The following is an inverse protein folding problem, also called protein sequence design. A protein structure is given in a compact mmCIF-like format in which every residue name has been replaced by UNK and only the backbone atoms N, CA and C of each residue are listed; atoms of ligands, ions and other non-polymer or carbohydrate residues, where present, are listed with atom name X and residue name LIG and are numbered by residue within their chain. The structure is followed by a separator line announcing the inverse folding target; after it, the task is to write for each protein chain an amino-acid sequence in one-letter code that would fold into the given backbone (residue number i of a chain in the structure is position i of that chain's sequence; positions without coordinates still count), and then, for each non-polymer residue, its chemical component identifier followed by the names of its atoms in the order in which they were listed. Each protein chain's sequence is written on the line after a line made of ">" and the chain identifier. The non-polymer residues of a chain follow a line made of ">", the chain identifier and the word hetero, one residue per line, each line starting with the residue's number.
data_IF_608185350259
#
_entry.id   IF_608185350259
#
_cell.length_a   1.000
_cell.length_b   1.000
_cell.length_c   1.000
_cell.angle_alpha   90.00
_cell.angle_beta   90.00
_cell.angle_gamma   90.00
#
_symmetry.space_group_name_H-M   'P 1'
#
loop_
_entity.id
_entity.type
_entity.pdbx_description
1 polymer ?
#
# COMPACT_ATOMS: atom_id res chain seq x y z
N UNK A 1 23.46 -42.94 -31.07
CA UNK A 1 22.42 -43.79 -30.52
C UNK A 1 21.51 -43.41 -29.04
N UNK A 2 20.46 -43.03 -29.08
CA UNK A 2 19.56 -42.40 -27.82
C UNK A 2 19.85 -43.78 -26.68
N UNK A 3 20.09 -43.19 -25.62
CA UNK A 3 20.17 -44.39 -24.36
C UNK A 3 18.66 -44.82 -24.13
N UNK A 4 18.68 -45.72 -23.46
CA UNK A 4 16.97 -46.50 -22.95
C UNK A 4 16.73 -45.39 -22.11
N UNK A 5 15.54 -45.56 -21.82
CA UNK A 5 14.71 -44.40 -20.94
C UNK A 5 14.64 -45.82 -19.39
N UNK A 6 15.06 -45.29 -18.06
CA UNK A 6 14.41 -46.25 -17.41
C UNK A 6 13.42 -45.98 -16.75
N UNK A 7 12.39 -46.68 -16.38
CA UNK A 7 11.08 -46.34 -15.56
C UNK A 7 11.53 -46.24 -13.99
N UNK A 8 11.43 -44.87 -13.58
CA UNK A 8 11.41 -44.40 -12.44
C UNK A 8 12.72 -44.21 -11.87
N UNK A 9 13.64 -43.83 -12.75
CA UNK A 9 14.91 -43.03 -12.85
C UNK A 9 14.72 -41.38 -12.92
N UNK A 10 14.92 -41.00 -11.61
CA UNK A 10 14.82 -39.76 -11.08
C UNK A 10 16.67 -39.08 -11.13
N UNK A 11 16.55 -37.88 -12.07
CA UNK A 11 17.51 -37.28 -11.62
C UNK A 11 18.16 -36.56 -10.14
N UNK A 12 18.40 -37.10 -9.55
CA UNK A 12 18.31 -36.40 -7.88
C UNK A 12 19.29 -35.33 -8.06
N UNK A 13 18.72 -34.36 -7.86
CA UNK A 13 19.13 -33.16 -7.56
C UNK A 13 19.28 -32.85 -6.08
N UNK A 14 20.64 -33.05 -5.26
CA UNK A 14 21.02 -32.80 -4.70
C UNK A 14 21.60 -31.52 -3.33
N UNK A 15 21.22 -30.30 -4.73
CA UNK A 15 21.99 -29.60 -4.60
C UNK A 15 21.02 -28.39 -4.42
N UNK A 16 19.92 -28.38 -3.49
CA UNK A 16 18.59 -27.38 -3.08
C UNK A 16 18.57 -27.72 -1.52
N UNK A 17 19.04 -28.23 -0.82
CA UNK A 17 18.50 -28.66 0.98
C UNK A 17 17.78 -27.17 1.14
N UNK A 18 17.18 -27.41 2.14
CA UNK A 18 16.15 -26.09 3.10
C UNK A 18 17.77 -25.99 3.94
N UNK A 19 17.35 -24.79 4.15
CA UNK A 19 18.65 -24.01 5.28
C UNK A 19 18.20 -24.51 6.89
N UNK A 20 19.04 -25.02 7.33
CA UNK A 20 19.01 -25.55 8.56
C UNK A 20 17.99 -24.59 9.50
N UNK A 21 18.76 -23.29 9.73
CA UNK A 21 18.10 -22.19 10.10
C UNK A 21 16.60 -21.99 10.41
N UNK A 22 16.25 -22.32 9.02
CA UNK A 22 14.21 -22.34 8.45
C UNK A 22 14.05 -23.49 9.46
N UNK A 23 14.64 -24.88 8.78
CA UNK A 23 14.21 -26.39 9.25
C UNK A 23 13.86 -26.11 10.93
N UNK A 24 14.59 -25.57 11.55
CA UNK A 24 14.86 -25.04 13.28
C UNK A 24 13.45 -24.16 13.40
N UNK A 25 13.08 -23.52 12.57
CA UNK A 25 11.72 -22.23 12.96
C UNK A 25 10.89 -23.04 12.91
N UNK A 26 10.58 -24.23 11.94
CA UNK A 26 9.47 -24.88 11.75
C UNK A 26 9.57 -26.23 12.90
N UNK A 27 10.64 -27.05 13.27
CA UNK A 27 10.56 -27.53 14.28
C UNK A 27 10.00 -26.94 15.65
N UNK A 28 10.70 -25.51 15.82
CA UNK A 28 9.92 -24.87 16.79
C UNK A 28 8.62 -24.36 17.13
N UNK A 29 7.71 -24.75 16.29
CA UNK A 29 6.28 -24.73 15.67
C UNK A 29 5.70 -23.66 14.66
N UNK A 30 6.61 -22.75 14.00
CA UNK A 30 6.46 -22.26 12.83
C UNK A 30 6.41 -20.71 13.58
N UNK A 31 6.40 -20.30 14.39
CA UNK A 31 5.72 -19.20 15.37
C UNK A 31 6.61 -17.17 14.17
N UNK A 32 6.87 -17.95 13.08
CA UNK A 32 7.63 -16.74 12.47
C UNK A 32 7.60 -16.85 11.31
N UNK A 33 7.33 -15.55 10.76
CA UNK A 33 7.32 -15.07 9.53
C UNK A 33 8.50 -16.03 8.73
N UNK A 34 8.47 -16.56 7.45
CA UNK A 34 9.79 -17.38 6.69
C UNK A 34 9.48 -16.89 4.98
N UNK A 35 9.68 -15.67 5.06
CA UNK A 35 9.87 -15.07 3.41
C UNK A 35 10.33 -16.18 2.59
N UNK A 36 9.67 -16.44 1.37
CA UNK A 36 9.61 -17.38 0.52
C UNK A 36 10.93 -17.45 -0.24
N UNK A 37 11.30 -16.09 -0.34
CA UNK A 37 12.64 -15.71 -1.39
C UNK A 37 13.93 -16.76 -0.78
N UNK A 38 14.19 -16.88 0.33
CA UNK A 38 14.98 -17.68 1.13
C UNK A 38 14.68 -19.62 1.19
N UNK A 39 13.39 -19.76 0.49
CA UNK A 39 12.90 -20.83 -0.03
C UNK A 39 13.65 -21.25 -1.56
N UNK A 40 13.79 -20.11 -2.03
CA UNK A 40 13.92 -20.49 -4.13
C UNK A 40 15.49 -21.02 -4.25
N UNK A 41 15.08 -21.57 -5.02
CA UNK A 41 16.84 -22.44 -5.67
C UNK A 41 17.96 -21.85 -5.75
N UNK A 42 18.20 -20.22 -6.20
CA UNK A 42 18.95 -19.43 -5.72
C UNK A 42 19.48 -19.33 -4.69
N UNK A 43 18.59 -19.36 -3.29
CA UNK A 43 18.81 -19.09 -1.66
C UNK A 43 19.47 -20.51 -1.18
N UNK A 44 18.49 -21.73 -2.04
CA UNK A 44 19.00 -23.18 -1.34
C UNK A 44 20.34 -23.56 -1.94
N UNK A 45 20.48 -23.20 -3.11
CA UNK A 45 21.87 -23.42 -3.66
C UNK A 45 23.23 -22.89 -3.30
N UNK A 46 23.10 -21.69 -2.66
CA UNK A 46 23.96 -21.07 -1.54
C UNK A 46 24.21 -22.59 -0.96
N UNK A 47 25.71 -22.53 0.19
CA UNK A 47 26.44 -23.31 0.91
C UNK A 47 25.72 -22.95 1.78
N UNK A 48 25.23 -23.82 3.16
CA UNK A 48 25.25 -23.85 4.29
C UNK A 48 25.35 -22.74 4.74
N UNK A 49 27.07 -22.57 5.13
CA UNK A 49 27.44 -21.33 5.72
C UNK A 49 27.43 -19.56 5.19
N UNK A 50 26.92 -19.67 4.02
CA UNK A 50 26.88 -17.97 3.40
C UNK A 50 25.33 -18.09 3.37
N UNK A 51 24.76 -19.13 3.80
CA UNK A 51 23.20 -19.15 3.78
C UNK A 51 22.63 -18.77 5.12
N UNK A 52 23.92 -19.51 6.08
CA UNK A 52 23.51 -19.37 7.45
C UNK A 52 24.51 -18.10 8.22
N UNK A 53 25.14 -17.36 7.39
CA UNK A 53 25.41 -16.27 7.38
C UNK A 53 24.62 -14.97 7.00
N UNK A 54 23.85 -14.75 6.25
CA UNK A 54 22.51 -14.04 5.68
C UNK A 54 21.70 -14.00 6.52
N UNK A 55 21.41 -15.30 6.64
CA UNK A 55 20.29 -15.65 7.80
C UNK A 55 20.49 -14.94 9.13
N UNK A 56 21.85 -15.22 9.70
CA UNK A 56 21.85 -14.43 11.00
C UNK A 56 22.07 -13.12 10.63
N UNK A 57 23.09 -12.35 9.96
CA UNK A 57 22.79 -11.41 9.88
C UNK A 57 21.44 -10.27 9.70
N UNK A 58 20.34 -11.10 9.29
CA UNK A 58 19.01 -10.43 9.10
C UNK A 58 18.63 -11.06 10.81
N UNK A 59 18.79 -11.79 11.14
CA UNK A 59 18.01 -12.83 12.54
C UNK A 59 19.45 -12.38 13.84
N UNK A 60 20.03 -10.99 13.71
CA UNK A 60 21.15 -11.08 14.66
C UNK A 60 20.37 -10.52 16.31
N UNK A 61 20.05 -11.06 17.01
CA UNK A 61 19.69 -10.71 18.56
C UNK A 61 21.06 -9.21 18.81
N UNK A 62 20.25 -8.26 19.50
CA UNK A 62 20.81 -6.98 20.37
C UNK A 62 21.88 -7.78 21.31
N UNK A 63 23.17 -8.13 21.16
CA UNK A 63 24.05 -8.43 22.66
C UNK A 63 24.51 -7.26 23.29
N UNK A 64 23.84 -6.19 23.21
CA UNK A 64 24.30 -5.05 23.81
C UNK A 64 23.51 -4.72 25.46
N UNK A 65 22.58 -5.27 25.80
CA UNK A 65 21.79 -5.20 26.70
C UNK A 65 21.19 -6.59 27.23
N UNK A 66 21.53 -7.01 28.25
CA UNK A 66 21.01 -8.32 29.29
C UNK A 66 19.59 -8.29 29.40
N UNK A 67 18.94 -7.95 28.80
CA UNK A 67 17.46 -7.95 29.15
C UNK A 67 16.70 -8.35 27.64
N UNK A 68 15.88 -9.34 27.42
CA UNK A 68 15.35 -10.12 26.93
C UNK A 68 14.04 -9.01 26.08
N UNK A 69 14.08 -8.25 25.07
CA UNK A 69 13.33 -7.25 24.64
C UNK A 69 13.30 -7.68 23.37
N UNK A 70 12.03 -8.81 23.48
CA UNK A 70 12.13 -8.99 21.48
C UNK A 70 11.46 -7.78 20.49
N UNK A 71 12.23 -7.33 20.03
CA UNK A 71 11.92 -6.37 18.85
C UNK A 71 12.67 -7.23 17.62
N UNK A 72 12.14 -8.04 17.45
CA UNK A 72 11.61 -8.90 15.98
C UNK A 72 11.92 -7.48 14.98
N UNK A 73 13.36 -7.22 14.28
CA UNK A 73 13.66 -7.04 13.26
C UNK A 73 12.78 -7.50 12.16
N UNK A 74 11.46 -7.35 11.89
CA UNK A 74 10.75 -7.78 10.91
C UNK A 74 11.30 -7.77 9.38
N UNK A 75 11.10 -8.58 8.40
CA UNK A 75 12.55 -9.27 7.68
C UNK A 75 11.80 -8.10 6.20
N UNK A 76 12.75 -7.82 5.82
CA UNK A 76 12.39 -7.37 4.70
C UNK A 76 11.63 -7.72 3.61
N UNK A 77 10.31 -7.39 3.28
CA UNK A 77 9.22 -7.77 2.80
C UNK A 77 9.66 -7.81 1.37
N UNK A 78 10.23 -6.76 0.76
CA UNK A 78 10.78 -6.11 -0.46
C UNK A 78 11.01 -7.04 -1.30
N UNK A 79 12.02 -8.13 -1.26
CA UNK A 79 12.48 -9.09 -1.95
C UNK A 79 11.21 -10.18 -2.67
N UNK A 80 10.62 -10.52 -1.60
CA UNK A 80 9.46 -11.41 -1.51
C UNK A 80 8.31 -10.80 -2.94
N UNK A 81 8.52 -9.50 -2.63
CA UNK A 81 7.55 -9.13 -3.70
C UNK A 81 7.74 -8.79 -4.92
N UNK A 82 8.87 -9.38 -5.37
CA UNK A 82 9.75 -9.22 -6.33
C UNK A 82 10.02 -10.69 -6.94
N UNK A 83 9.76 -11.85 -6.61
CA UNK A 83 9.44 -13.45 -7.10
C UNK A 83 8.78 -13.12 -8.24
N UNK A 84 9.71 -13.64 -9.27
CA UNK A 84 8.82 -14.75 -10.68
C UNK A 84 8.29 -15.67 -10.36
N UNK A 85 6.85 -16.43 -11.04
CA UNK A 85 5.99 -16.88 -10.61
C UNK A 85 7.04 -18.25 -10.87
N UNK A 86 7.76 -18.59 -10.96
CA UNK A 86 9.04 -20.03 -11.03
C UNK A 86 9.22 -20.05 -9.61
N UNK A 87 10.17 -18.61 -9.38
CA UNK A 87 10.79 -18.67 -8.03
C UNK A 87 9.43 -18.88 -7.04
N UNK A 88 8.52 -18.43 -7.27
CA UNK A 88 7.40 -18.73 -5.84
C UNK A 88 6.81 -19.91 -5.98
N UNK A 89 6.91 -20.85 -7.33
CA UNK A 89 6.42 -22.20 -7.36
C UNK A 89 7.54 -23.07 -6.33
N UNK A 90 8.86 -23.00 -7.16
CA UNK A 90 9.68 -23.89 -6.01
C UNK A 90 10.05 -23.72 -4.77
N UNK A 91 9.84 -22.27 -4.29
CA UNK A 91 9.89 -21.78 -2.93
C UNK A 91 8.51 -23.14 -2.22
N UNK A 92 7.34 -22.51 -2.68
CA UNK A 92 6.09 -22.91 -2.15
C UNK A 92 6.20 -24.51 -1.92
N UNK A 93 6.78 -25.31 -3.13
CA UNK A 93 7.33 -26.41 -3.06
C UNK A 93 8.06 -26.79 -1.41
N UNK A 94 8.80 -26.35 -1.35
CA UNK A 94 9.70 -26.39 -0.55
C UNK A 94 8.95 -26.28 0.96
N UNK A 95 8.45 -25.33 0.96
CA UNK A 95 7.24 -24.49 1.64
C UNK A 95 6.17 -25.57 2.23
N UNK A 96 5.69 -26.39 1.52
CA UNK A 96 5.01 -27.44 1.42
C UNK A 96 5.25 -28.64 2.24
N UNK A 97 6.53 -28.50 2.09
CA UNK A 97 7.42 -30.10 2.50
C UNK A 97 7.13 -29.86 4.22
N UNK A 98 7.52 -28.65 3.97
CA UNK A 98 8.12 -27.92 5.77
C UNK A 98 7.03 -28.17 6.37
N UNK A 99 5.76 -27.47 6.04
CA UNK A 99 4.75 -27.92 6.98
C UNK A 99 4.19 -29.48 7.18
N UNK A 100 4.00 -29.67 5.99
CA UNK A 100 4.12 -31.39 6.23
C UNK A 100 4.61 -31.96 7.25
N UNK A 101 6.16 -31.75 7.11
CA UNK A 101 6.83 -32.52 7.82
C UNK A 101 6.96 -31.93 9.56
N UNK A 102 6.64 -31.02 9.90
CA UNK A 102 6.52 -30.42 11.31
C UNK A 102 5.31 -29.43 11.54
N UNK A 103 4.03 -29.45 11.03
CA UNK A 103 2.93 -28.82 11.21
C UNK A 103 1.94 -29.66 9.87
N UNK A 104 2.09 -30.61 10.35
CA UNK A 104 1.21 -31.64 9.37
C UNK A 104 -0.29 -31.03 9.65
N UNK A 105 -1.05 -31.08 10.64
CA UNK A 105 -2.28 -30.58 10.95
C UNK A 105 -2.41 -29.51 10.15
N UNK A 106 -2.25 -28.66 9.48
CA UNK A 106 -2.13 -27.47 8.73
C UNK A 106 -1.94 -27.56 7.55
N UNK A 107 -1.25 -28.67 6.74
CA UNK A 107 -0.67 -29.27 5.53
C UNK A 107 -1.99 -28.98 4.90
N UNK A 108 -3.18 -29.20 4.71
CA UNK A 108 -4.25 -29.55 3.81
C UNK A 108 -4.55 -27.74 3.74
N UNK A 109 -4.84 -27.24 4.73
CA UNK A 109 -5.19 -25.35 4.61
C UNK A 109 -4.25 -25.29 3.54
N UNK A 110 -2.98 -24.66 3.78
CA UNK A 110 -1.83 -24.39 2.96
C UNK A 110 -2.04 -25.12 1.96
N UNK A 111 -2.16 -26.59 1.41
CA UNK A 111 -2.32 -26.79 0.35
C UNK A 111 -3.48 -26.61 -0.47
N UNK A 112 -4.82 -26.23 0.14
CA UNK A 112 -5.93 -25.73 -0.62
C UNK A 112 -5.26 -23.70 -1.30
N UNK A 113 -4.54 -22.94 -0.15
CA UNK A 113 -4.02 -21.43 -0.21
C UNK A 113 -3.00 -21.76 -1.82
N UNK A 114 -2.34 -22.75 -1.49
CA UNK A 114 -1.38 -22.59 -2.61
C UNK A 114 -2.56 -22.75 -4.06
N UNK A 115 -2.79 -23.82 -3.80
CA UNK A 115 -3.81 -24.37 -5.27
C UNK A 115 -4.51 -22.80 -5.48
N UNK A 116 -4.99 -22.31 -4.79
CA UNK A 116 -5.63 -21.26 -5.31
C UNK A 116 -4.95 -20.59 -5.65
N UNK A 117 -3.84 -20.20 -5.25
CA UNK A 117 -3.10 -19.37 -6.25
C UNK A 117 -2.83 -19.79 -7.44
N UNK A 118 -1.94 -21.02 -7.51
CA UNK A 118 -1.34 -21.59 -8.78
C UNK A 118 -2.80 -21.12 -9.76
N UNK A 119 -3.73 -22.05 -9.67
CA UNK A 119 -4.99 -21.94 -10.26
C UNK A 119 -5.73 -20.83 -10.70
N UNK A 120 -5.41 -19.68 -10.22
CA UNK A 120 -6.18 -18.08 -10.64
C UNK A 120 -6.38 -17.46 -11.69
N UNK A 121 -6.95 -17.44 -11.84
CA UNK A 121 -7.25 -17.25 -13.74
C UNK A 121 -6.37 -15.30 -13.97
N UNK A 122 -6.45 -15.33 -13.51
CA UNK A 122 -5.91 -13.29 -13.46
C UNK A 122 -4.37 -13.62 -12.77
N UNK A 123 -3.63 -14.71 -12.73
CA UNK A 123 -2.84 -15.14 -11.91
C UNK A 123 -1.32 -14.15 -12.70
N UNK A 124 -1.23 -14.41 -14.13
CA UNK A 124 -0.66 -13.77 -14.82
C UNK A 124 -0.56 -12.28 -15.06
N UNK A 125 -1.66 -11.67 -15.20
CA UNK A 125 -1.67 -10.49 -15.71
C UNK A 125 -1.74 -9.62 -14.46
N UNK A 126 -1.82 -10.08 -13.07
CA UNK A 126 -2.00 -9.57 -11.57
C UNK A 126 -0.93 -10.71 -10.64
N UNK A 127 0.18 -10.74 -11.55
CA UNK A 127 0.91 -11.44 -9.95
C UNK A 127 1.50 -11.10 -9.39
N UNK A 128 2.07 -9.64 -8.90
CA UNK A 128 2.69 -9.02 -7.99
C UNK A 128 1.38 -8.93 -6.97
N UNK A 129 0.10 -8.55 -7.25
CA UNK A 129 -1.04 -8.29 -6.32
C UNK A 129 -1.35 -10.01 -5.91
N UNK A 130 -1.16 -11.04 -6.36
CA UNK A 130 -1.29 -12.52 -6.05
C UNK A 130 -0.34 -12.85 -4.89
N UNK A 131 1.40 -12.54 -5.20
CA UNK A 131 2.70 -12.43 -4.02
C UNK A 131 2.17 -11.88 -3.14
N UNK A 132 1.55 -10.37 -3.22
CA UNK A 132 1.30 -9.48 -1.72
C UNK A 132 0.11 -10.28 -1.15
N UNK A 133 -0.83 -10.75 -1.85
CA UNK A 133 -1.84 -11.63 -0.86
C UNK A 133 -1.65 -12.97 -0.23
N UNK A 134 -0.90 -13.40 -1.14
CA UNK A 134 0.15 -14.66 -0.23
C UNK A 134 1.04 -14.65 0.73
N UNK A 135 1.57 -13.85 0.63
CA UNK A 135 2.94 -12.98 1.90
C UNK A 135 2.09 -12.29 2.84
N UNK A 136 0.71 -11.76 2.60
CA UNK A 136 0.27 -11.48 3.91
C UNK A 136 -0.84 -12.10 4.17
N UNK A 137 -1.66 -13.40 3.69
CA UNK A 137 -2.21 -14.59 4.35
C UNK A 137 -0.97 -15.00 5.30
N UNK A 138 -0.06 -15.63 5.09
CA UNK A 138 1.32 -16.00 5.62
C UNK A 138 1.54 -15.48 6.86
N UNK A 139 1.80 -14.04 6.92
CA UNK A 139 2.21 -13.38 7.77
C UNK A 139 0.65 -13.29 8.92
N UNK A 140 -0.43 -12.77 8.36
CA UNK A 140 -1.57 -13.41 9.65
C UNK A 140 -1.65 -14.16 10.34
N UNK A 141 -1.58 -15.57 9.51
CA UNK A 141 -2.19 -16.78 10.05
C UNK A 141 -0.98 -16.94 11.30
N UNK A 142 0.37 -16.38 11.41
CA UNK A 142 1.00 -16.23 12.78
C UNK A 142 0.54 -15.67 13.67
N UNK A 143 -0.49 -14.71 13.80
CA UNK A 143 -0.82 -13.28 14.90
C UNK A 143 -2.40 -13.50 14.46
N UNK A 144 -3.08 -14.11 13.98
CA UNK A 144 -4.52 -14.66 14.20
C UNK A 144 -5.17 -16.22 13.53
N UNK A 145 -5.86 -16.47 14.18
CA UNK A 145 -6.55 -17.58 13.65
C UNK A 145 -7.14 -17.77 12.10
N UNK A 146 -6.94 -17.25 11.47
CA UNK A 146 -7.45 -17.08 10.14
C UNK A 146 -7.29 -18.47 9.57
N UNK A 147 -8.24 -18.76 8.62
CA UNK A 147 -8.06 -19.94 8.05
C UNK A 147 -7.33 -19.82 6.13
N UNK A 148 -6.28 -20.16 6.18
CA UNK A 148 -5.40 -19.79 5.29
C UNK A 148 -6.02 -20.42 3.91
N UNK A 149 -6.86 -21.45 3.77
CA UNK A 149 -7.99 -22.34 2.92
C UNK A 149 -8.86 -21.29 2.40
N UNK A 150 -9.09 -20.36 2.65
CA UNK A 150 -10.64 -19.73 2.70
C UNK A 150 -9.62 -18.39 1.88
N UNK A 151 -10.75 -17.64 0.80
CA UNK A 151 -10.29 -17.21 -0.44
C UNK A 151 -10.80 -15.55 0.22
N UNK A 152 -9.82 -14.42 1.36
CA UNK A 152 -9.96 -13.44 2.05
C UNK A 152 -10.28 -12.47 1.25
N UNK A 153 -11.68 -12.48 0.86
CA UNK A 153 -12.18 -11.02 -0.29
C UNK A 153 -11.43 -9.71 0.21
N UNK A 154 -11.53 -9.37 1.49
CA UNK A 154 -11.50 -8.02 2.35
C UNK A 154 -10.13 -7.60 1.64
N UNK A 155 -9.40 -8.50 2.53
CA UNK A 155 -7.72 -8.76 2.59
C UNK A 155 -7.70 -8.16 0.90
N UNK A 156 -8.10 -9.06 0.05
CA UNK A 156 -7.54 -8.97 -1.62
C UNK A 156 -7.65 -7.15 -2.34
N UNK A 157 -8.98 -7.02 -1.62
CA UNK A 157 -10.02 -5.84 -2.28
C UNK A 157 -8.58 -4.28 -1.42
N UNK A 158 -8.46 -4.72 -0.53
CA UNK A 158 -7.07 -3.68 0.12
C UNK A 158 -6.11 -3.58 -0.30
N UNK A 159 -5.64 -4.59 -1.01
CA UNK A 159 -4.23 -4.97 -1.65
C UNK A 159 -4.35 -4.85 -3.34
N UNK A 160 -5.26 -4.94 -3.59
CA UNK A 160 -5.84 -4.43 -5.32
C UNK A 160 -5.61 -2.91 -5.23
N UNK A 161 -6.83 -2.44 -4.20
CA UNK A 161 -6.82 -0.79 -4.15
C UNK A 161 -5.43 -0.25 -4.23
N UNK A 162 -4.17 -0.97 -3.14
CA UNK A 162 -3.04 -0.52 -3.01
C UNK A 162 -2.13 -0.82 -4.25
N UNK A 163 -2.49 -1.94 -5.13
CA UNK A 163 -1.68 -2.16 -6.01
C UNK A 163 -1.88 -1.29 -6.92
N UNK A 164 -3.48 -0.82 -7.41
CA UNK A 164 -3.48 -0.10 -8.49
C UNK A 164 -3.35 1.56 -8.35
N UNK A 165 -3.66 1.33 -7.16
CA UNK A 165 -3.08 3.51 -6.57
C UNK A 165 -1.53 3.37 -6.69
N UNK A 166 -0.48 2.46 -6.32
CA UNK A 166 0.99 2.33 -6.43
C UNK A 166 0.89 2.65 -8.23
N UNK A 167 0.47 1.47 -9.31
CA UNK A 167 0.35 1.25 -10.64
C UNK A 167 0.48 3.17 -11.10
N UNK A 168 -0.31 3.43 -10.92
CA UNK A 168 -1.34 4.46 -11.31
C UNK A 168 -0.02 5.76 -10.62
N UNK A 169 0.70 5.87 -9.58
CA UNK A 169 1.27 6.90 -9.28
C UNK A 169 3.12 6.92 -9.97
N UNK A 170 3.26 5.23 -10.61
CA UNK A 170 4.39 4.92 -11.18
C UNK A 170 4.12 5.84 -12.55
N UNK A 171 2.90 4.91 -12.87
CA UNK A 171 2.76 5.86 -14.34
C UNK A 171 2.83 7.26 -14.65
N UNK A 172 1.97 8.04 -14.05
CA UNK A 172 2.12 9.54 -13.48
C UNK A 172 3.66 9.93 -13.23
N UNK A 173 4.33 9.26 -12.69
CA UNK A 173 5.74 9.71 -12.66
C UNK A 173 6.52 9.28 -14.25
N UNK A 174 6.25 8.60 -14.69
CA UNK A 174 7.03 7.69 -15.57
C UNK A 174 6.83 9.15 -16.71
N UNK A 175 4.93 9.45 -16.62
CA UNK A 175 4.72 10.51 -18.11
C UNK A 175 5.04 11.87 -17.63
N UNK A 176 5.50 12.31 -16.40
CA UNK A 176 5.99 13.66 -15.82
C UNK A 176 7.47 13.47 -16.13
N UNK A 177 8.40 12.48 -15.95
CA UNK A 177 9.58 12.55 -16.86
C UNK A 177 10.40 12.48 -15.34
N UNK A 178 9.73 12.19 -14.32
CA UNK A 178 10.46 12.41 -13.15
C UNK A 178 11.11 11.42 -12.99
N UNK A 179 11.95 10.59 -14.00
CA UNK A 179 13.09 10.19 -13.15
C UNK A 179 13.56 10.41 -11.73
N UNK A 180 14.29 9.94 -10.86
CA UNK A 180 14.70 10.09 -9.35
C UNK A 180 16.31 10.35 -10.06
N UNK A 181 16.57 11.54 -10.55
CA UNK A 181 18.11 11.88 -10.47
C UNK A 181 19.20 11.67 -9.28
N UNK A 182 19.57 10.90 -8.98
CA UNK A 182 20.50 11.30 -7.19
C UNK A 182 21.35 12.50 -7.63
N UNK A 183 20.81 13.09 -6.76
CA UNK A 183 22.00 14.35 -6.66
C UNK A 183 23.05 14.09 -6.93
N UNK A 184 24.03 15.27 -7.40
CA UNK A 184 25.09 15.79 -6.80
C UNK A 184 25.09 17.41 -6.92
N UNK A 185 24.92 17.59 -5.44
CA UNK A 185 25.11 19.25 -5.52
C UNK A 185 26.25 19.85 -5.83
N UNK A 186 25.73 21.22 -6.51
CA UNK A 186 26.97 22.35 -6.23
C UNK A 186 26.58 23.14 -6.35
N UNK A 187 26.09 23.63 -5.33
CA UNK A 187 26.39 25.54 -5.01
C UNK A 187 26.88 26.55 -6.06
N UNK A 188 26.04 27.33 -6.86
CA UNK A 188 26.71 28.88 -6.88
C UNK A 188 25.71 29.99 -7.28
N UNK A 189 26.20 30.84 -6.11
CA UNK A 189 25.42 32.20 -6.22
C UNK A 189 25.32 32.61 -7.48
N UNK A 190 24.41 33.18 -8.17
CA UNK A 190 24.17 34.75 -8.21
C UNK A 190 22.50 35.33 -8.56
N UNK A 191 22.94 36.89 -7.74
CA UNK A 191 21.90 37.80 -8.58
C UNK A 191 21.99 38.12 -9.72
N UNK A 192 20.55 38.45 -9.70
CA UNK A 192 19.71 39.68 -11.08
C UNK A 192 18.79 40.15 -10.34
N UNK A 193 18.58 41.33 -10.03
CA UNK A 193 17.37 42.28 -9.86
C UNK A 193 16.52 42.25 -11.19
N UNK A 194 15.14 42.22 -11.76
CA UNK A 194 14.61 42.87 -12.57
C UNK A 194 12.93 42.90 -12.13
N UNK A 195 12.82 44.48 -11.22
CA UNK A 195 11.38 45.02 -10.79
C UNK A 195 10.44 44.48 -12.29
N UNK A 196 9.10 44.24 -12.14
CA UNK A 196 8.01 44.78 -12.82
C UNK A 196 6.95 44.89 -11.99
N UNK A 197 6.50 45.78 -11.62
CA UNK A 197 4.97 46.65 -11.05
C UNK A 197 3.34 46.12 -12.09
N UNK A 198 2.65 46.01 -10.85
CA UNK A 198 1.19 46.32 -11.85
C UNK A 198 0.24 46.03 -10.14
N UNK A 199 0.01 46.92 -10.07
CA UNK A 199 -1.42 47.91 -9.06
C UNK A 199 -2.74 47.22 -9.99
N UNK A 200 -3.93 46.86 -9.50
CA UNK A 200 -4.25 47.21 -8.38
C UNK A 200 -6.02 46.37 -9.26
N UNK A 201 -6.54 45.69 -8.04
CA UNK A 201 -8.11 46.76 -7.39
C UNK A 201 -8.13 45.26 -6.19
N UNK A 202 -8.59 45.78 -4.54
CA UNK A 202 -8.90 44.77 -3.67
C UNK A 202 -10.19 44.51 -4.01
N UNK A 203 -10.86 43.33 -3.47
CA UNK A 203 -11.59 43.16 -1.96
C UNK A 203 -11.24 42.55 -0.82
N UNK A 204 -11.44 43.42 0.33
CA UNK A 204 -11.79 43.03 1.73
C UNK A 204 -10.34 42.08 2.20
N UNK A 205 -9.48 42.48 3.11
CA UNK A 205 -8.29 41.60 3.59
C UNK A 205 -9.12 40.81 4.87
N UNK A 206 -8.61 39.51 4.61
CA UNK A 206 -9.40 38.45 5.80
C UNK A 206 -8.78 38.92 7.06
N UNK A 207 -8.89 38.88 8.10
CA UNK A 207 -8.14 39.21 9.14
C UNK A 207 -7.28 37.73 9.70
N UNK A 208 -5.79 37.99 10.00
CA UNK A 208 -5.11 36.60 10.02
C UNK A 208 -5.06 36.12 11.09
N UNK A 209 -6.17 36.70 12.01
CA UNK A 209 -5.82 35.66 13.54
C UNK A 209 -7.42 35.45 14.06
N UNK A 210 -7.87 34.53 12.94
CA UNK A 210 -8.71 33.94 13.13
C UNK A 210 -8.28 32.83 12.85
N UNK A 211 -7.67 31.85 14.05
CA UNK A 211 -7.23 30.11 13.92
C UNK A 211 -9.00 29.69 13.79
N UNK A 212 -9.11 29.87 13.00
CA UNK A 212 -10.39 28.98 13.31
C UNK A 212 -10.50 27.39 13.58
N UNK A 213 -10.26 27.33 14.98
CA UNK A 213 -10.61 25.97 15.63
C UNK A 213 -11.83 25.67 15.15
N UNK A 214 -12.00 24.81 14.20
CA UNK A 214 -13.22 23.94 13.81
C UNK A 214 -13.82 23.21 14.89
N UNK A 215 -15.02 23.52 15.62
CA UNK A 215 -15.62 23.31 16.41
C UNK A 215 -15.83 21.53 16.19
N UNK A 216 -15.65 20.63 17.46
CA UNK A 216 -15.83 18.84 17.50
C UNK A 216 -16.60 18.51 16.21
N UNK A 217 -16.15 17.82 15.81
CA UNK A 217 -16.79 16.76 14.74
C UNK A 217 -17.86 17.37 13.35
N UNK A 218 -16.83 18.68 13.27
CA UNK A 218 -16.95 18.98 11.41
C UNK A 218 -15.99 18.83 10.45
N UNK A 219 -16.20 17.89 9.43
CA UNK A 219 -15.41 17.17 9.15
C UNK A 219 -14.28 18.20 7.36
N UNK A 220 -13.99 18.25 7.12
CA UNK A 220 -13.47 18.92 5.71
C UNK A 220 -13.81 18.58 4.47
N UNK A 221 -14.54 19.77 3.77
CA UNK A 221 -15.51 18.96 3.18
C UNK A 221 -14.81 18.72 1.55
N UNK A 222 -13.52 19.02 1.60
CA UNK A 222 -12.50 18.73 0.60
C UNK A 222 -12.16 17.54 0.57
N UNK A 223 -12.01 16.69 2.21
CA UNK A 223 -10.83 15.50 2.03
C UNK A 223 -11.78 14.68 3.04
N UNK A 224 -12.86 15.10 3.47
CA UNK A 224 -13.70 14.34 4.56
C UNK A 224 -12.86 14.33 6.09
N UNK A 225 -11.60 14.90 6.37
CA UNK A 225 -10.94 14.79 7.18
C UNK A 225 -11.42 15.33 8.41
N UNK A 226 -11.80 15.01 9.86
CA UNK A 226 -12.35 15.39 10.94
C UNK A 226 -11.58 15.94 11.89
N UNK A 227 -10.10 15.79 11.62
CA UNK A 227 -9.22 16.60 12.44
C UNK A 227 -9.44 18.04 12.80
N UNK A 228 -9.58 18.49 14.30
CA UNK A 228 -10.50 19.92 14.31
C UNK A 228 -9.29 20.53 14.26
N UNK A 229 -7.52 20.18 14.10
CA UNK A 229 -7.00 21.23 13.43
C UNK A 229 -6.95 21.52 11.75
N UNK A 230 -7.69 20.60 11.22
CA UNK A 230 -7.28 20.71 9.19
C UNK A 230 -8.76 21.51 9.01
N UNK A 231 -8.63 22.56 8.58
CA UNK A 231 -9.24 23.75 7.62
C UNK A 231 -9.59 23.44 6.07
N UNK A 232 -10.66 23.01 5.70
CA UNK A 232 -10.97 22.82 4.44
C UNK A 232 -10.50 24.18 3.70
N UNK A 233 -10.61 25.16 4.21
CA UNK A 233 -9.82 26.33 3.39
C UNK A 233 -8.43 26.35 3.11
N UNK A 234 -7.58 25.91 3.84
CA UNK A 234 -6.06 25.75 3.19
C UNK A 234 -6.14 23.72 3.48
N UNK A 235 -6.95 23.16 3.26
CA UNK A 235 -6.76 21.83 2.45
C UNK A 235 -6.38 21.88 1.23
N UNK A 236 -4.83 21.09 0.73
CA UNK A 236 -4.48 20.78 -0.49
C UNK A 236 -4.73 19.20 -0.48
N UNK A 237 -5.19 18.58 -0.47
CA UNK A 237 -5.39 17.09 -0.48
C UNK A 237 -6.09 16.87 -2.06
N UNK A 238 -5.37 16.17 -2.45
CA UNK A 238 -6.02 15.68 -3.66
C UNK A 238 -6.78 14.56 -3.72
N UNK A 239 -7.04 14.08 -2.22
CA UNK A 239 -7.95 12.38 -1.94
C UNK A 239 -8.36 12.97 -0.86
N UNK A 240 -9.42 12.09 -0.75
CA UNK A 240 -10.40 11.59 0.24
C UNK A 240 -9.39 11.54 1.69
N UNK A 241 -10.20 11.11 2.36
CA UNK A 241 -9.47 10.43 3.77
C UNK A 241 -10.11 8.67 3.24
N UNK A 242 -10.74 8.32 2.51
CA UNK A 242 -10.87 6.71 2.44
C UNK A 242 -10.29 7.01 1.03
N UNK A 243 -9.27 7.43 0.77
CA UNK A 243 -8.31 7.29 -0.67
C UNK A 243 -8.82 7.56 -1.95
N UNK A 244 -10.14 7.90 -2.11
CA UNK A 244 -11.07 8.45 -3.17
C UNK A 244 -10.76 9.90 -3.85
N UNK A 245 -10.33 10.06 -5.57
CA UNK A 245 -9.81 11.51 -5.50
C UNK A 245 -11.23 12.96 -5.30
N UNK A 246 -10.51 14.01 -4.61
CA UNK A 246 -10.91 14.37 -4.07
C UNK A 246 -11.62 15.21 -5.31
N UNK A 247 -13.11 15.69 -4.90
CA UNK A 247 -13.73 15.86 -5.94
C UNK A 247 -13.31 17.68 -6.37
N UNK A 248 -13.28 18.37 -5.33
CA UNK A 248 -12.86 19.97 -5.35
C UNK A 248 -11.36 19.62 -5.39
N UNK A 249 -11.02 19.70 -6.40
CA UNK A 249 -9.00 20.38 -7.03
C UNK A 249 -9.11 21.79 -6.58
N UNK A 250 -7.72 22.23 -6.70
CA UNK A 250 -6.88 23.68 -6.28
C UNK A 250 -6.15 23.43 -7.64
N UNK A 251 -6.62 24.07 -8.73
CA UNK A 251 -5.69 23.92 -9.71
C UNK A 251 -5.00 25.28 -9.80
N UNK A 252 -5.16 26.16 -9.52
CA UNK A 252 -4.02 27.11 -8.62
C UNK A 252 -4.12 27.76 -7.79
N UNK A 253 -2.77 28.15 -6.88
CA UNK A 253 -3.40 28.92 -5.40
C UNK A 253 -3.99 30.54 -5.83
N UNK A 254 -4.29 30.25 -5.14
CA UNK A 254 -6.00 31.81 -4.79
C UNK A 254 -7.08 31.25 -5.74
N UNK A 255 -7.12 30.34 -6.52
CA UNK A 255 -8.44 30.19 -7.71
C UNK A 255 -9.38 29.56 -6.33
N UNK A 256 -10.43 29.69 -6.88
CA UNK A 256 -12.00 28.66 -6.03
C UNK A 256 -11.88 27.34 -6.47
N UNK A 257 -12.37 26.46 -5.65
CA UNK A 257 -12.00 25.18 -6.27
C UNK A 257 -13.06 24.57 -6.73
N UNK A 258 -12.92 24.27 -7.75
CA UNK A 258 -13.78 23.69 -8.89
C UNK A 258 -14.08 22.43 -8.87
N UNK A 259 -14.83 21.37 -9.32
CA UNK A 259 -14.58 20.07 -9.94
C UNK A 259 -14.09 19.68 -11.13
N UNK A 260 -13.88 18.52 -12.04
CA UNK A 260 -13.56 17.82 -12.82
C UNK A 260 -13.81 18.86 -13.96
N UNK A 261 -15.27 19.26 -14.05
CA UNK A 261 -15.91 19.37 -15.21
C UNK A 261 -16.14 21.36 -14.77
N UNK A 262 -15.05 21.79 -14.39
CA UNK A 262 -15.10 23.21 -13.73
C UNK A 262 -16.31 24.04 -12.90
N UNK A 263 -17.26 23.18 -12.48
CA UNK A 263 -18.23 23.64 -11.84
C UNK A 263 -17.90 24.28 -10.49
N UNK A 264 -17.95 25.36 -9.82
CA UNK A 264 -18.13 25.74 -8.44
C UNK A 264 -19.08 24.86 -7.55
N UNK A 265 -18.88 24.52 -6.21
CA UNK A 265 -19.67 24.04 -5.38
C UNK A 265 -20.04 24.73 -4.52
N UNK A 266 -21.46 24.85 -3.64
CA UNK A 266 -21.50 25.65 -2.80
C UNK A 266 -20.85 25.73 -1.32
N UNK A 267 -19.99 26.69 -0.75
CA UNK A 267 -19.18 26.49 0.36
C UNK A 267 -20.12 26.57 1.66
N UNK A 268 -21.33 27.05 1.37
CA UNK A 268 -22.23 27.24 2.66
C UNK A 268 -22.95 26.03 2.61
N UNK A 269 -23.19 25.24 1.33
CA UNK A 269 -24.30 24.23 1.61
C UNK A 269 -23.03 22.88 1.77
N UNK A 270 -21.88 22.59 1.54
CA UNK A 270 -21.17 21.92 1.64
C UNK A 270 -20.32 21.89 3.02
N UNK A 271 -20.89 23.06 4.24
CA UNK A 271 -20.57 23.38 5.32
C UNK A 271 -21.66 23.11 5.99
N UNK A 272 -20.91 23.01 7.87
CA UNK A 272 -21.91 23.11 8.74
C UNK A 272 -23.21 23.62 8.62
N UNK A 273 -23.31 24.80 8.55
CA UNK A 273 -24.33 26.07 8.07
C UNK A 273 -25.95 25.60 7.60
N UNK A 274 -25.17 24.78 6.25
CA UNK A 274 -26.02 24.95 5.36
C UNK A 274 -26.07 25.88 4.59
N UNK A 275 -26.66 25.80 3.13
CA UNK A 275 -27.18 27.18 2.22
C UNK A 275 -28.85 27.40 2.40
N UNK A 276 -29.07 28.24 2.61
CA UNK A 276 -30.55 28.40 2.66
C UNK A 276 -31.27 28.91 0.86
N UNK A 277 -30.55 29.18 0.61
CA UNK A 277 -30.47 29.62 -1.11
C UNK A 277 -31.37 28.85 -1.73
N UNK A 278 -31.13 27.11 -1.12
CA UNK A 278 -31.58 26.33 -2.73
C UNK A 278 -31.30 26.20 -3.63
N UNK A 279 -32.11 26.08 -5.13
CA UNK A 279 -31.51 25.93 -6.03
C UNK A 279 -30.97 27.41 -6.73
N UNK A 280 -31.61 28.60 -6.14
CA UNK A 280 -31.19 29.61 -6.32
C UNK A 280 -29.85 30.18 -6.07
N UNK A 281 -29.03 29.31 -5.37
CA UNK A 281 -28.17 29.66 -4.89
C UNK A 281 -26.52 30.28 -6.23
N UNK A 282 -26.35 31.22 -6.00
CA UNK A 282 -24.93 32.07 -6.82
C UNK A 282 -23.94 31.61 -6.83
N UNK A 283 -23.46 31.42 -5.07
CA UNK A 283 -22.26 30.65 -4.85
C UNK A 283 -21.77 29.30 -5.09
N UNK A 284 -22.64 28.69 -6.17
CA UNK A 284 -22.36 27.23 -7.03
C UNK A 284 -23.22 26.46 -6.29
N UNK A 285 -23.06 25.60 -7.07
CA UNK A 285 -23.92 23.92 -7.01
C UNK A 285 -24.16 23.37 -5.50
N UNK A 286 -25.28 22.73 -5.51
CA UNK A 286 -25.44 22.27 -3.97
C UNK A 286 -25.35 20.96 -4.06
N UNK A 287 -24.02 20.71 -4.05
CA UNK A 287 -23.88 18.59 -4.65
C UNK A 287 -22.46 18.90 -3.67
N UNK A 288 -22.57 17.27 -3.07
CA UNK A 288 -22.11 16.74 -1.60
C UNK A 288 -20.45 16.67 -2.57
N UNK A 289 -19.71 17.68 -1.95
CA UNK A 289 -18.44 17.81 -2.40
C UNK A 289 -17.59 16.58 -2.11
N UNK A 290 -17.64 15.55 -1.73
CA UNK A 290 -16.98 14.54 -0.86
C UNK A 290 -17.42 12.96 -1.78
N UNK A 291 -18.59 12.69 -2.03
CA UNK A 291 -19.12 11.68 -2.92
C UNK A 291 -19.92 12.29 -3.88
N UNK A 292 -20.06 13.42 -4.45
CA UNK A 292 -20.43 14.03 -6.29
C UNK A 292 -21.83 13.60 -6.45
N UNK A 293 -22.41 13.34 -4.94
CA UNK A 293 -24.17 13.49 -5.53
C UNK A 293 -24.52 14.59 -5.72
N UNK A 294 -25.14 14.54 -7.09
CA UNK A 294 -25.88 15.87 -7.81
C UNK A 294 -27.63 16.30 -7.00
N UNK A 295 -27.87 15.31 -6.02
CA UNK A 295 -29.39 15.36 -5.97
C UNK A 295 -30.09 16.21 -4.64
N UNK A 296 -28.73 16.80 -4.13
CA UNK A 296 -28.91 17.92 -3.29
C UNK A 296 -29.54 17.24 -1.81
N UNK A 297 -29.14 16.27 -1.37
CA UNK A 297 -29.64 15.21 -0.52
C UNK A 297 -29.02 15.69 0.56
N UNK A 298 -28.15 15.64 0.89
CA UNK A 298 -26.89 15.69 1.73
C UNK A 298 -26.23 16.41 1.28
N UNK A 299 -25.42 17.48 2.36
CA UNK A 299 -23.82 17.87 2.40
C UNK A 299 -22.88 16.88 2.74
N UNK A 300 -21.72 17.47 2.27
CA UNK A 300 -20.33 17.12 3.01
C UNK A 300 -20.24 16.87 4.39
N UNK A 301 -21.03 17.41 5.20
CA UNK A 301 -20.98 16.99 7.06
C UNK A 301 -21.83 15.60 7.23
N UNK A 302 -22.80 15.38 6.04
CA UNK A 302 -23.80 14.04 6.63
C UNK A 302 -23.42 13.24 5.22
N UNK A 303 -21.88 13.54 4.88
CA UNK A 303 -21.54 12.27 3.55
C UNK A 303 -21.03 10.63 4.59
N UNK A 304 -22.14 9.87 3.88
CA UNK A 304 -21.81 8.41 4.99
C UNK A 304 -20.87 7.79 3.57
N UNK A 305 -20.12 8.22 2.54
CA UNK A 305 -19.41 7.65 1.55
C UNK A 305 -17.95 8.51 2.03
N UNK A 306 -17.68 8.43 3.30
CA UNK A 306 -16.48 8.87 3.41
C UNK A 306 -15.93 8.38 4.69
#
# INVERSE_FOLDING_TARGET
>A
KRPAREIGLVASNASFLIPEAIRKKFLSGWDSHVPLHFLTDKFCGLSNSVAAKALNDLFTMDGSSGTVVSVAKELPVEPELALTFDEWFQAWQRLLQLIEEYVANEFHLWLVHYESILHRPSRALQWSLCLAYDSRIRRLSLVTAIDPSQFHLAIWNELETQFITNTAVQTLRADLGLTASRGRSQFTNNAGSSSHSFRTSAPTAPNPNRLAIMPPNSRCFVCGDSDPNHSSRRCHSRVLINGNEAILLVRKQGEPRKDAEGNSLCFAFNGRAGCTRGANCEQGKHWCSLCGLRDGTHTAQGCAKV
#
